data_IF_108579252462
#
_entry.id   IF_108579252462
#
_cell.length_a   1.000
_cell.length_b   1.000
_cell.length_c   1.000
_cell.angle_alpha   90.00
_cell.angle_beta   90.00
_cell.angle_gamma   90.00
#
_symmetry.space_group_name_H-M   'P 1'
#
loop_
_entity.id
_entity.type
_entity.pdbx_description
1 polymer ?
#
# COMPACT_ATOMS: atom_id res chain seq x y z
N UNK A 1 -22.03 23.12 -9.28
CA UNK A 1 -21.53 22.66 -8.53
C UNK A 1 -19.70 23.45 -8.62
N UNK A 2 -19.92 24.61 -7.55
CA UNK A 2 -18.18 24.97 -7.79
C UNK A 2 -17.59 24.29 -7.11
N UNK A 3 -16.28 23.85 -7.56
CA UNK A 3 -15.31 23.38 -7.37
C UNK A 3 -14.13 25.13 -7.12
N UNK A 4 -13.82 24.95 -5.52
CA UNK A 4 -12.52 26.02 -5.14
C UNK A 4 -11.14 25.12 -5.15
N UNK A 5 -10.28 25.12 -5.79
CA UNK A 5 -9.10 24.99 -5.55
C UNK A 5 -8.56 24.72 -4.45
N UNK A 6 -7.80 24.49 -3.90
CA UNK A 6 -7.38 24.07 -3.03
C UNK A 6 -5.92 23.67 -3.19
N UNK A 7 -4.64 24.05 -1.65
CA UNK A 7 -3.38 23.96 -2.00
C UNK A 7 -3.40 22.10 -1.44
N UNK A 8 -2.34 21.67 -2.02
CA UNK A 8 -2.06 19.75 -1.77
C UNK A 8 -1.64 19.87 0.10
N UNK A 9 -2.37 18.86 0.44
CA UNK A 9 -2.20 18.83 2.10
C UNK A 9 -0.91 18.05 1.32
N UNK A 10 -0.39 18.09 2.94
CA UNK A 10 1.02 17.46 3.13
C UNK A 10 1.08 16.34 3.73
N UNK A 11 -0.49 16.06 4.08
CA UNK A 11 -0.91 14.68 4.38
C UNK A 11 -2.36 14.20 4.20
N UNK A 12 -2.96 13.43 4.15
CA UNK A 12 -4.37 13.06 4.12
C UNK A 12 -4.55 11.97 5.08
N UNK A 13 -6.01 11.74 5.13
CA UNK A 13 -6.08 10.78 6.11
C UNK A 13 -7.81 10.07 4.83
N UNK A 14 -7.75 8.55 4.84
CA UNK A 14 -9.03 7.54 4.44
C UNK A 14 -9.53 6.68 5.38
N UNK A 15 -10.35 6.26 4.99
CA UNK A 15 -11.06 5.14 5.95
C UNK A 15 -11.08 4.11 4.80
N UNK A 16 -10.51 3.04 4.64
CA UNK A 16 -10.56 2.18 3.83
C UNK A 16 -11.36 0.45 4.66
N UNK A 17 -11.85 -0.36 4.13
CA UNK A 17 -12.11 -1.84 4.13
C UNK A 17 -10.79 -3.00 4.47
N UNK A 18 -10.42 -3.44 5.48
CA UNK A 18 -9.77 -3.90 6.03
C UNK A 18 -9.11 -4.78 4.57
N UNK A 19 -10.15 -5.54 3.71
CA UNK A 19 -10.13 -6.58 2.18
C UNK A 19 -9.55 -5.78 1.39
N UNK A 20 -9.50 -3.74 0.87
CA UNK A 20 -9.13 -3.48 0.35
C UNK A 20 -7.51 -2.93 0.66
N UNK A 21 -7.17 -3.24 1.56
CA UNK A 21 -5.89 -2.45 1.95
C UNK A 21 -4.40 -3.13 1.03
N UNK A 22 -4.96 -4.07 0.60
CA UNK A 22 -3.63 -5.14 0.04
C UNK A 22 -3.64 -4.50 -1.09
N UNK A 23 -4.45 -4.16 -1.90
CA UNK A 23 -4.87 -4.07 -3.61
C UNK A 23 -4.62 -1.90 -3.48
N UNK A 24 -4.88 -1.52 -2.51
CA UNK A 24 -4.12 0.05 -2.53
C UNK A 24 -2.93 0.40 -2.11
N UNK A 25 -2.29 -0.88 -1.59
CA UNK A 25 -0.81 -0.84 -1.45
C UNK A 25 -0.33 -1.55 -2.31
N UNK A 26 -0.43 -2.63 -3.40
CA UNK A 26 -0.26 -3.15 -4.54
C UNK A 26 -0.26 -1.47 -5.67
N UNK A 27 -1.38 -1.08 -5.77
CA UNK A 27 -1.96 0.27 -6.98
C UNK A 27 -0.95 1.34 -6.73
N UNK A 28 -0.09 1.44 -4.99
CA UNK A 28 0.39 2.58 -4.69
C UNK A 28 -0.68 3.69 -4.52
N UNK A 29 -1.85 3.69 -4.65
CA UNK A 29 -3.02 4.55 -5.19
C UNK A 29 -4.30 4.24 -4.37
N UNK A 30 -4.75 5.51 -4.65
CA UNK A 30 -6.19 5.71 -4.06
C UNK A 30 -7.14 5.62 -5.48
N UNK A 31 -8.02 4.40 -5.67
CA UNK A 31 -8.92 4.87 -6.90
C UNK A 31 -10.26 5.36 -6.62
N UNK A 32 -10.49 6.64 -7.82
CA UNK A 32 -11.63 6.67 -7.58
C UNK A 32 -12.80 5.52 -8.00
N UNK A 33 -13.91 5.30 -7.51
CA UNK A 33 -15.30 4.88 -7.40
C UNK A 33 -16.75 5.73 -7.51
N UNK A 34 -16.78 5.40 -9.17
CA UNK A 34 -18.23 6.39 -9.85
C UNK A 34 -17.81 7.50 -9.66
N UNK A 35 -17.19 8.43 -9.26
CA UNK A 35 -16.90 9.86 -8.63
C UNK A 35 -15.84 10.09 -10.05
N UNK A 36 -15.54 11.76 -10.00
CA UNK A 36 -14.50 12.05 -10.50
C UNK A 36 -13.37 12.46 -9.05
N UNK A 37 -13.59 12.56 -8.20
CA UNK A 37 -12.38 12.81 -7.56
C UNK A 37 -12.52 11.87 -6.56
N UNK A 38 -11.13 11.64 -5.53
CA UNK A 38 -11.25 10.67 -4.11
C UNK A 38 -11.32 11.50 -3.27
N UNK A 39 -11.79 11.46 -2.33
CA UNK A 39 -12.64 12.37 -1.25
C UNK A 39 -11.65 11.51 0.26
N UNK A 40 -11.09 12.64 0.90
CA UNK A 40 -9.89 12.67 1.40
C UNK A 40 -10.11 13.59 3.22
N UNK A 41 -9.99 13.29 4.31
CA UNK A 41 -9.94 14.20 5.78
C UNK A 41 -8.54 15.25 5.51
N UNK A 42 -8.36 16.02 5.90
CA UNK A 42 -7.09 16.82 5.51
C UNK A 42 -6.50 16.61 7.19
N UNK A 43 -7.18 16.20 8.44
CA UNK A 43 -6.48 15.98 9.53
C UNK A 43 -7.23 14.80 10.43
N UNK A 44 -6.75 14.63 11.38
CA UNK A 44 -7.70 13.18 11.82
C UNK A 44 -8.54 13.82 12.67
N UNK A 45 -9.26 15.18 13.33
CA UNK A 45 -10.57 15.71 14.34
C UNK A 45 -11.25 15.30 12.60
N UNK A 46 -10.88 16.20 12.19
CA UNK A 46 -12.11 16.24 10.49
C UNK A 46 -12.68 14.31 10.20
N UNK A 47 -11.66 13.56 10.55
CA UNK A 47 -11.67 12.39 9.98
C UNK A 47 -12.50 11.57 10.89
N UNK A 48 -12.43 11.84 12.43
CA UNK A 48 -13.16 11.42 13.67
C UNK A 48 -14.90 12.06 13.59
N UNK A 49 -14.85 13.68 13.08
CA UNK A 49 -16.12 14.32 12.91
C UNK A 49 -16.85 13.36 11.61
N UNK A 50 -15.95 13.48 10.59
CA UNK A 50 -16.48 12.94 9.77
C UNK A 50 -17.15 11.19 9.69
N UNK A 51 -16.43 10.25 10.40
CA UNK A 51 -17.10 8.85 11.01
C UNK A 51 -18.12 9.19 12.02
N UNK A 52 -18.51 10.38 12.99
CA UNK A 52 -19.03 10.50 13.77
C UNK A 52 -21.00 10.34 12.96
N UNK A 53 -20.19 11.69 11.63
CA UNK A 53 -21.79 12.40 11.19
C UNK A 53 -22.08 11.50 9.68
N UNK A 54 -21.33 10.23 9.38
CA UNK A 54 -21.49 8.87 8.41
C UNK A 54 -21.46 7.93 8.63
N UNK A 55 -20.24 7.69 8.96
CA UNK A 55 -20.26 5.78 9.12
C UNK A 55 -20.67 5.87 9.91
N UNK A 56 -20.72 6.23 11.42
CA UNK A 56 -21.45 5.32 12.55
C UNK A 56 -22.30 6.11 12.91
N UNK A 57 -23.49 6.19 11.99
CA UNK A 57 -24.57 6.56 12.06
C UNK A 57 -25.90 5.34 11.64
N UNK A 58 -25.42 4.05 11.83
CA UNK A 58 -26.47 2.70 11.64
C UNK A 58 -27.58 2.80 11.88
N UNK A 59 -28.69 3.20 10.67
CA UNK A 59 -29.77 2.67 10.83
C UNK A 59 -30.56 4.66 10.36
N UNK A 60 -29.81 5.28 10.64
CA UNK A 60 -30.01 6.78 10.59
C UNK A 60 -30.43 7.39 8.85
N UNK A 61 -31.13 7.95 8.33
CA UNK A 61 -31.90 8.09 6.90
C UNK A 61 -30.42 9.15 6.45
N UNK A 62 -30.34 8.81 5.39
CA UNK A 62 -29.33 10.13 4.10
C UNK A 62 -30.03 10.43 2.81
N UNK A 63 -29.93 11.10 2.32
CA UNK A 63 -29.76 11.43 0.51
C UNK A 63 -28.68 10.55 0.03
N UNK A 64 -28.37 9.45 -0.82
CA UNK A 64 -27.53 9.48 -1.65
C UNK A 64 -27.43 10.55 -3.04
N UNK A 65 -26.33 10.38 -3.87
CA UNK A 65 -25.74 11.33 -4.58
C UNK A 65 -27.25 11.57 -5.75
N UNK A 66 -27.93 10.68 -6.10
CA UNK A 66 -28.97 10.67 -6.59
C UNK A 66 -30.51 11.08 -5.98
N UNK A 67 -30.15 11.50 -5.10
CA UNK A 67 -31.53 11.98 -4.03
C UNK A 67 -32.61 10.98 -3.44
N UNK A 68 -31.63 9.70 -3.11
CA UNK A 68 -32.41 8.67 -2.99
C UNK A 68 -32.44 8.35 -1.91
N UNK A 69 -33.58 8.39 -0.85
CA UNK A 69 -33.51 8.25 0.83
C UNK A 69 -33.07 6.67 0.76
N UNK A 70 -31.74 6.43 1.78
CA UNK A 70 -30.74 5.26 2.54
C UNK A 70 -30.89 5.50 3.44
N UNK A 71 -30.37 4.37 4.29
CA UNK A 71 -30.04 4.21 5.89
C UNK A 71 -28.48 3.71 5.89
N UNK A 72 -27.68 4.55 6.51
CA UNK A 72 -26.73 3.96 6.93
C UNK A 72 -26.13 2.85 6.96
N UNK A 73 -25.50 1.84 6.82
CA UNK A 73 -25.35 0.54 7.31
C UNK A 73 -24.94 0.30 8.72
N UNK A 74 -24.73 -0.53 9.02
CA UNK A 74 -24.10 -1.23 10.32
C UNK A 74 -22.26 -0.95 10.24
N UNK A 75 -21.66 -0.37 10.40
CA UNK A 75 -20.76 0.19 11.14
C UNK A 75 -19.65 -1.44 12.03
N UNK A 76 -18.74 -1.99 11.19
CA UNK A 76 -18.08 -2.75 12.32
C UNK A 76 -16.30 -1.72 12.21
N UNK A 77 -15.85 -1.41 13.41
CA UNK A 77 -14.50 -0.81 13.34
C UNK A 77 -13.77 -2.05 12.94
N UNK A 78 -13.80 -3.14 13.03
CA UNK A 78 -12.79 -3.90 13.09
C UNK A 78 -12.72 -4.25 11.97
N UNK A 79 -13.07 -3.88 10.31
CA UNK A 79 -13.68 -4.06 9.35
C UNK A 79 -13.17 -3.22 8.99
N UNK A 80 -12.71 -2.34 8.47
CA UNK A 80 -11.81 -0.38 8.39
C UNK A 80 -10.16 -0.52 8.90
N UNK A 81 -9.55 -0.36 8.30
CA UNK A 81 -8.40 0.62 8.69
C UNK A 81 -8.37 2.34 8.32
N UNK A 82 -7.29 2.99 8.92
CA UNK A 82 -7.76 4.19 8.54
C UNK A 82 -6.25 4.67 8.09
N UNK A 83 -6.27 5.15 6.67
CA UNK A 83 -4.68 5.13 6.00
C UNK A 83 -4.37 6.62 6.19
N UNK A 84 -3.00 7.17 6.78
CA UNK A 84 -2.37 8.46 6.84
C UNK A 84 -1.78 8.26 5.23
N UNK A 85 -1.80 9.07 4.36
CA UNK A 85 -1.13 8.85 3.19
C UNK A 85 -0.19 10.60 3.20
N UNK A 86 0.76 10.11 2.29
CA UNK A 86 1.62 11.55 2.16
C UNK A 86 1.47 11.18 0.48
N UNK A 87 0.33 12.06 -0.19
CA UNK A 87 0.43 12.67 -1.56
C UNK A 87 1.46 12.28 -2.00
N UNK A 88 2.09 11.71 -3.41
CA UNK A 88 2.92 12.23 -4.49
C UNK A 88 2.64 13.73 -4.78
N UNK A 89 3.50 14.44 -4.94
CA UNK A 89 3.20 16.31 -5.31
C UNK A 89 3.13 16.18 -6.56
N UNK A 90 1.65 15.72 -6.96
CA UNK A 90 0.71 16.35 -8.14
C UNK A 90 0.24 18.05 -7.64
N UNK A 91 0.72 19.05 -8.51
CA UNK A 91 0.47 20.36 -8.16
C UNK A 91 -1.01 20.40 -8.63
N UNK A 92 -1.85 20.93 -8.22
CA UNK A 92 -3.41 21.63 -8.74
C UNK A 92 -4.26 20.97 -9.32
N UNK A 93 -4.51 19.29 -8.47
CA UNK A 93 -5.52 18.29 -8.35
C UNK A 93 -6.74 18.57 -7.25
N UNK A 94 -5.98 19.69 -6.60
CA UNK A 94 -6.73 19.58 -4.91
C UNK A 94 -7.99 20.44 -4.92
N UNK A 95 -9.31 19.66 -4.50
CA UNK A 95 -10.59 20.79 -4.64
C UNK A 95 -11.11 20.90 -3.32
N UNK A 96 -12.11 21.85 -3.32
CA UNK A 96 -12.94 21.58 -1.81
C UNK A 96 -14.13 21.66 -2.54
N UNK A 97 -15.53 21.28 -2.07
CA UNK A 97 -16.44 21.23 -2.48
C UNK A 97 -17.10 22.65 -1.79
N UNK A 98 -17.50 23.75 -2.72
CA UNK A 98 -17.88 24.70 -2.03
C UNK A 98 -19.75 24.52 -2.89
N UNK A 99 -20.63 24.61 -1.83
CA UNK A 99 -22.12 24.06 -2.25
C UNK A 99 -22.49 25.60 -2.52
N UNK A 100 -22.86 26.11 -4.00
CA UNK A 100 -24.40 26.23 -4.14
C UNK A 100 -25.33 25.21 -4.36
N UNK A 101 -26.50 25.18 -2.99
CA UNK A 101 -27.47 23.98 -3.49
C UNK A 101 -28.45 25.26 -4.08
N UNK A 102 -28.94 24.25 -4.57
CA UNK A 102 -30.10 24.39 -5.58
C UNK A 102 -31.33 25.46 -4.30
N UNK A 103 -31.78 26.52 -4.69
CA UNK A 103 -32.90 27.05 -4.10
C UNK A 103 -33.74 26.23 -4.05
N UNK A 104 -34.47 26.08 -3.08
CA UNK A 104 -35.83 25.35 -2.72
C UNK A 104 -34.99 23.73 -1.72
N UNK A 105 -33.82 23.30 -2.20
CA UNK A 105 -33.94 22.10 -1.80
C UNK A 105 -33.98 22.10 -0.06
N UNK A 106 -34.32 20.36 0.36
CA UNK A 106 -34.72 19.99 1.57
C UNK A 106 -33.60 20.89 2.57
N UNK A 107 -34.43 21.13 3.57
CA UNK A 107 -33.06 21.58 4.43
C UNK A 107 -31.95 20.70 5.32
N UNK A 108 -32.32 19.08 5.03
CA UNK A 108 -31.23 18.13 5.73
C UNK A 108 -30.84 17.85 4.55
N UNK A 109 -30.81 17.81 2.99
CA UNK A 109 -30.14 17.91 2.14
C UNK A 109 -28.75 18.99 2.37
N UNK A 110 -29.43 20.02 2.46
CA UNK A 110 -27.92 21.62 2.54
C UNK A 110 -27.40 21.23 3.54
N UNK A 111 -27.62 20.76 4.83
CA UNK A 111 -27.27 20.64 6.06
C UNK A 111 -25.99 19.42 6.14
N UNK A 112 -26.21 18.78 5.10
CA UNK A 112 -25.61 17.65 4.99
C UNK A 112 -24.45 17.57 4.09
N UNK A 113 -24.70 18.57 3.04
CA UNK A 113 -23.91 18.75 2.03
C UNK A 113 -22.97 19.40 2.30
N UNK A 114 -23.21 20.32 3.39
CA UNK A 114 -22.34 21.88 4.26
C UNK A 114 -21.01 20.93 4.96
N UNK A 115 -21.83 19.84 5.67
CA UNK A 115 -21.21 19.05 6.74
C UNK A 115 -20.07 18.39 6.19
N UNK A 116 -20.22 18.11 4.99
CA UNK A 116 -19.54 16.65 4.01
C UNK A 116 -18.64 17.70 3.31
N UNK A 117 -18.50 19.21 2.80
CA UNK A 117 -18.00 20.24 2.33
C UNK A 117 -16.80 20.16 3.54
N UNK A 118 -16.83 20.94 4.79
CA UNK A 118 -16.34 21.01 5.97
C UNK A 118 -15.57 19.95 6.06
N UNK A 119 -15.48 18.91 6.09
CA UNK A 119 -14.95 18.01 6.48
C UNK A 119 -13.70 17.04 5.50
N UNK A 120 -13.95 17.25 4.09
CA UNK A 120 -13.71 16.16 2.96
C UNK A 120 -12.44 17.19 2.12
N UNK A 121 -11.75 17.10 1.71
CA UNK A 121 -11.05 17.73 0.29
C UNK A 121 -10.71 16.56 -0.93
N UNK A 122 -11.38 16.79 -1.71
CA UNK A 122 -11.32 15.78 -2.91
C UNK A 122 -9.89 16.14 -3.75
N UNK A 123 -9.43 15.11 -4.69
CA UNK A 123 -8.03 14.97 -5.80
C UNK A 123 -9.35 14.27 -6.67
N UNK A 124 -8.72 15.39 -7.66
CA UNK A 124 -9.19 14.62 -8.91
C UNK A 124 -8.54 14.04 -9.86
N UNK A 125 -8.73 12.39 -9.70
CA UNK A 125 -7.98 11.71 -10.61
C UNK A 125 -7.69 10.36 -9.41
N UNK A 126 -7.05 9.43 -9.91
CA UNK A 126 -6.33 8.79 -8.74
C UNK A 126 -5.26 9.32 -8.27
N UNK A 127 -5.58 9.20 -6.77
CA UNK A 127 -4.26 9.53 -5.77
C UNK A 127 -3.15 8.52 -5.50
N UNK A 128 -2.41 8.49 -6.27
CA UNK A 128 -0.97 7.73 -6.06
C UNK A 128 -0.14 8.47 -4.88
N UNK A 129 0.44 8.23 -4.22
CA UNK A 129 1.13 8.16 -3.07
C UNK A 129 2.34 8.00 -2.65
N UNK A 130 3.60 7.86 -1.64
CA UNK A 130 4.66 7.50 -1.33
C UNK A 130 4.84 7.14 -0.33
N UNK A 131 4.20 7.42 0.56
CA UNK A 131 4.50 6.47 1.91
C UNK A 131 3.07 6.58 3.02
N UNK A 132 2.77 5.48 3.47
CA UNK A 132 1.37 5.22 3.96
C UNK A 132 1.48 4.37 5.92
N UNK A 133 1.12 5.04 6.22
CA UNK A 133 0.52 4.44 7.62
C UNK A 133 -1.02 3.77 7.98
N UNK A 134 -1.05 2.41 8.49
CA UNK A 134 -1.74 1.84 9.24
C UNK A 134 -2.44 2.63 10.46
N UNK A 135 -3.51 3.01 10.75
CA UNK A 135 -4.00 3.16 12.10
C UNK A 135 -5.22 2.49 12.29
N UNK A 136 -4.93 1.83 13.75
CA UNK A 136 -6.22 1.14 14.11
C UNK A 136 -7.61 1.98 14.30
N UNK A 137 -8.47 1.37 13.47
CA UNK A 137 -10.05 2.42 13.84
C UNK A 137 -10.18 2.00 14.98
N UNK A 138 -10.29 0.90 15.51
CA UNK A 138 -10.75 0.43 16.98
C UNK A 138 -10.13 1.49 18.27
N UNK A 139 -8.64 1.17 18.17
CA UNK A 139 -8.15 1.95 19.13
C UNK A 139 -8.16 3.41 18.72
N UNK A 140 -8.39 3.69 17.61
CA UNK A 140 -8.72 5.55 17.35
C UNK A 140 -9.89 5.82 17.82
N UNK A 141 -10.80 5.11 17.89
CA UNK A 141 -12.13 5.60 18.53
C UNK A 141 -11.64 5.66 19.65
N UNK A 142 -11.23 4.72 20.83
CA UNK A 142 -11.75 4.27 22.01
C UNK A 142 -10.81 5.49 22.78
N UNK A 143 -9.58 4.98 22.37
CA UNK A 143 -8.24 5.72 23.16
C UNK A 143 -7.73 6.74 22.57
N UNK A 144 -8.05 7.53 21.60
CA UNK A 144 -7.88 8.13 20.42
C UNK A 144 -6.04 8.25 20.16
N UNK A 145 -6.05 7.06 20.17
CA UNK A 145 -4.93 6.08 19.93
C UNK A 145 -3.93 6.37 18.51
N UNK A 146 -3.58 7.45 18.15
CA UNK A 146 -3.24 7.32 16.59
C UNK A 146 -1.82 7.25 16.08
N UNK A 147 -1.13 5.77 16.61
CA UNK A 147 0.00 5.67 15.94
C UNK A 147 -0.10 4.99 14.88
N UNK A 148 0.29 5.54 14.41
CA UNK A 148 0.28 4.60 12.63
C UNK A 148 1.58 3.47 12.74
N UNK A 149 0.86 2.75 11.93
CA UNK A 149 2.29 1.52 11.77
C UNK A 149 2.50 1.87 10.17
N UNK A 150 4.05 2.16 9.86
CA UNK A 150 4.47 2.01 8.71
C UNK A 150 4.27 1.07 7.82
N UNK A 151 3.74 1.52 6.87
CA UNK A 151 3.89 0.29 5.44
C UNK A 151 4.08 1.07 4.36
N UNK A 152 4.58 -0.40 3.94
CA UNK A 152 5.28 -0.08 2.61
C UNK A 152 4.56 -0.44 1.06
N UNK A 153 4.27 0.13 0.26
CA UNK A 153 3.62 0.01 -1.16
C UNK A 153 4.72 -1.13 -1.50
N UNK A 154 4.10 -1.84 -2.92
CA UNK A 154 4.41 -2.78 -3.29
C UNK A 154 6.05 -2.35 -4.23
N UNK A 155 5.91 -0.58 -4.70
CA UNK A 155 6.87 -0.18 -5.29
C UNK A 155 8.04 0.07 -4.50
N UNK A 156 7.62 0.50 -3.39
CA UNK A 156 8.58 0.51 -2.50
C UNK A 156 9.50 -0.83 -1.45
N UNK A 157 8.95 -1.56 -1.79
CA UNK A 157 9.40 -2.71 -1.39
C UNK A 157 10.18 -3.51 -2.54
N UNK A 158 9.66 -3.07 -4.01
CA UNK A 158 10.64 -3.48 -5.07
C UNK A 158 11.98 -2.84 -5.25
N UNK A 159 11.91 -1.76 -4.95
CA UNK A 159 12.98 -1.18 -5.12
C UNK A 159 13.68 -1.36 -3.59
N UNK A 160 13.71 -1.50 -2.82
CA UNK A 160 14.64 -2.18 -1.42
C UNK A 160 15.17 -3.08 -1.64
N UNK A 161 14.16 -3.96 -2.69
CA UNK A 161 14.78 -5.39 -2.60
C UNK A 161 16.17 -5.08 -4.13
N UNK A 162 15.61 -4.10 -4.74
CA UNK A 162 16.66 -3.83 -6.00
C UNK A 162 18.10 -3.50 -5.66
N UNK A 163 17.71 -2.46 -4.18
CA UNK A 163 18.90 -2.18 -3.72
C UNK A 163 19.43 -3.11 -3.03
N UNK A 164 19.34 -4.42 -2.16
CA UNK A 164 19.95 -5.46 -1.54
C UNK A 164 20.55 -6.39 -2.38
N UNK A 165 20.10 -6.64 -4.12
CA UNK A 165 20.20 -7.26 -4.81
C UNK A 165 21.34 -6.97 -5.89
N UNK A 166 21.38 -5.25 -5.88
CA UNK A 166 22.26 -4.81 -6.88
C UNK A 166 23.66 -4.43 -5.83
N UNK A 167 23.55 -4.46 -4.23
CA UNK A 167 24.63 -4.48 -3.59
C UNK A 167 25.20 -5.59 -3.36
N UNK A 168 24.63 -6.81 -3.67
CA UNK A 168 24.90 -8.43 -3.65
C UNK A 168 25.78 -8.74 -4.87
N UNK A 169 25.06 -8.12 -6.11
CA UNK A 169 25.66 -8.33 -6.94
C UNK A 169 27.11 -7.86 -7.17
N UNK A 170 27.07 -6.85 -6.72
CA UNK A 170 28.59 -5.85 -6.99
C UNK A 170 29.14 -6.78 -5.91
N UNK A 171 29.27 -7.08 -5.05
CA UNK A 171 30.28 -7.55 -4.20
C UNK A 171 30.67 -8.71 -4.85
N UNK A 172 29.29 -9.94 -4.95
CA UNK A 172 29.87 -10.83 -6.14
C UNK A 172 31.02 -10.55 -7.23
N UNK A 173 30.35 -9.83 -7.90
CA UNK A 173 31.49 -9.48 -9.32
C UNK A 173 32.72 -9.08 -8.86
N UNK A 174 32.87 -8.09 -7.32
CA UNK A 174 34.14 -7.97 -6.79
C UNK A 174 34.71 -8.90 -6.47
N UNK A 175 34.33 -10.25 -6.32
CA UNK A 175 34.96 -11.31 -5.57
C UNK A 175 35.38 -12.49 -6.51
N UNK A 176 34.91 -11.98 -8.00
CA UNK A 176 35.31 -12.89 -9.14
C UNK A 176 36.54 -12.03 -9.84
N UNK A 177 36.40 -10.75 -9.49
CA UNK A 177 37.59 -10.29 -10.13
C UNK A 177 39.31 -10.53 -9.51
N UNK A 178 38.87 -11.20 -8.21
CA UNK A 178 39.97 -11.23 -7.11
C UNK A 178 40.67 -12.93 -7.24
N UNK A 179 39.67 -13.78 -8.06
CA UNK A 179 40.03 -15.47 -8.65
C UNK A 179 40.66 -14.99 -9.35
N UNK A 180 41.43 -16.64 -9.23
CA UNK A 180 42.17 -16.97 -10.41
C UNK A 180 41.80 -17.52 -11.85
N UNK A 181 42.02 -17.86 -12.80
CA UNK A 181 41.43 -18.72 -13.46
C UNK A 181 40.97 -19.71 -13.41
N UNK A 182 41.91 -20.59 -12.79
CA UNK A 182 41.49 -21.94 -12.15
C UNK A 182 40.24 -22.26 -11.56
N UNK A 183 40.29 -20.95 -10.85
CA UNK A 183 39.08 -21.21 -9.14
C UNK A 183 37.97 -20.50 -10.58
N UNK A 184 38.06 -19.44 -11.22
CA UNK A 184 36.78 -19.20 -11.99
C UNK A 184 36.25 -20.38 -12.69
N UNK A 185 36.87 -21.35 -13.73
CA UNK A 185 36.76 -22.29 -13.95
C UNK A 185 35.92 -23.40 -13.20
N UNK A 186 36.42 -22.98 -11.74
CA UNK A 186 36.15 -24.31 -10.71
C UNK A 186 34.41 -24.27 -10.40
N UNK A 187 34.36 -22.44 -10.74
CA UNK A 187 33.19 -22.22 -9.99
C UNK A 187 32.07 -22.05 -11.33
N UNK A 188 32.59 -22.26 -12.20
CA UNK A 188 31.34 -21.55 -13.30
C UNK A 188 29.94 -21.96 -13.01
N UNK A 189 29.28 -23.06 -12.75
CA UNK A 189 28.29 -23.34 -12.16
C UNK A 189 27.70 -22.46 -11.16
N UNK A 190 28.20 -21.84 -9.99
CA UNK A 190 27.79 -21.14 -9.29
C UNK A 190 28.02 -19.37 -9.74
N UNK A 191 28.62 -19.64 -10.71
CA UNK A 191 28.55 -18.28 -11.52
C UNK A 191 27.32 -18.23 -12.31
N UNK A 192 26.96 -19.04 -13.15
CA UNK A 192 25.99 -18.95 -13.99
C UNK A 192 24.43 -18.99 -13.21
N UNK A 193 24.40 -19.65 -12.27
CA UNK A 193 23.76 -19.80 -10.66
C UNK A 193 23.01 -18.55 -10.54
N UNK A 194 24.23 -17.97 -9.76
CA UNK A 194 23.94 -16.14 -9.47
C UNK A 194 23.54 -15.24 -10.54
N UNK A 195 24.17 -15.69 -11.77
CA UNK A 195 24.05 -14.56 -12.89
C UNK A 195 21.96 -15.03 -13.65
N UNK A 196 21.86 -16.15 -13.19
CA UNK A 196 20.52 -16.63 -13.60
C UNK A 196 19.33 -16.11 -12.23
N UNK A 197 19.77 -16.25 -10.93
CA UNK A 197 19.49 -15.79 -9.94
C UNK A 197 18.68 -13.70 -9.92
N UNK A 198 20.04 -13.43 -9.73
CA UNK A 198 19.93 -12.04 -10.22
C UNK A 198 18.99 -11.60 -11.44
N UNK A 199 19.24 -11.66 -12.47
CA UNK A 199 18.31 -12.17 -13.56
C UNK A 199 17.10 -12.43 -13.06
N UNK A 200 16.81 -13.38 -12.79
CA UNK A 200 15.06 -13.93 -12.19
C UNK A 200 14.75 -12.57 -11.29
N UNK A 201 15.31 -12.29 -10.38
CA UNK A 201 14.61 -11.41 -9.29
C UNK A 201 14.52 -10.17 -9.86
N UNK A 202 15.09 -9.51 -10.61
CA UNK A 202 15.50 -7.83 -11.37
C UNK A 202 13.70 -8.17 -12.17
N UNK A 203 13.05 -9.02 -13.28
CA UNK A 203 12.52 -9.14 -14.06
C UNK A 203 10.90 -10.13 -13.54
N UNK A 204 10.99 -10.79 -12.52
CA UNK A 204 9.73 -11.51 -12.09
C UNK A 204 9.33 -10.65 -11.52
N UNK A 205 7.53 -11.35 -11.91
CA UNK A 205 6.64 -10.47 -11.16
C UNK A 205 6.47 -11.23 -9.96
N UNK A 206 6.97 -10.80 -8.94
CA UNK A 206 6.69 -10.86 -7.46
C UNK A 206 5.71 -10.24 -7.05
N UNK A 207 4.64 -11.20 -5.93
CA UNK A 207 3.71 -10.63 -5.41
C UNK A 207 4.04 -9.83 -4.07
N UNK A 208 3.36 -9.10 -3.91
CA UNK A 208 3.54 -8.16 -2.58
C UNK A 208 3.75 -9.26 -1.35
N UNK A 209 3.58 -10.58 -0.67
CA UNK A 209 4.22 -11.10 0.50
C UNK A 209 5.17 -11.70 -0.10
N UNK A 210 5.84 -11.72 -1.05
CA UNK A 210 6.95 -12.48 -1.36
C UNK A 210 8.06 -11.42 -1.26
N UNK A 211 7.53 -9.95 -2.04
CA UNK A 211 8.25 -8.88 -1.89
C UNK A 211 8.89 -8.37 -0.54
N UNK A 212 7.49 -8.66 0.67
CA UNK A 212 8.32 -8.48 2.13
C UNK A 212 9.00 -9.40 2.29
N UNK A 213 9.01 -10.42 2.33
CA UNK A 213 10.01 -11.45 2.55
C UNK A 213 11.27 -11.18 2.08
N UNK A 214 11.40 -11.08 0.87
CA UNK A 214 12.45 -10.82 0.54
C UNK A 214 13.06 -9.22 0.77
N UNK A 215 13.07 -8.14 0.16
CA UNK A 215 13.14 -6.91 1.31
C UNK A 215 13.75 -7.13 2.21
N UNK A 216 12.98 -7.90 3.67
CA UNK A 216 13.03 -7.97 4.84
C UNK A 216 14.64 -8.74 4.97
N UNK A 217 15.00 -9.41 3.75
CA UNK A 217 16.57 -10.33 4.09
C UNK A 217 17.53 -9.14 3.84
N UNK A 218 18.60 -9.38 4.50
CA UNK A 218 19.71 -8.71 4.70
C UNK A 218 20.79 -9.26 2.85
N UNK A 219 20.83 -10.27 2.64
CA UNK A 219 21.44 -10.94 1.50
C UNK A 219 20.20 -12.08 0.41
N UNK A 220 18.96 -11.03 0.15
CA UNK A 220 18.03 -12.22 -0.83
C UNK A 220 18.65 -12.47 -1.82
N UNK A 221 19.64 -12.45 -2.55
CA UNK A 221 20.29 -12.74 -3.97
C UNK A 221 20.83 -14.53 -3.63
N UNK A 222 21.57 -14.20 -2.37
CA UNK A 222 22.93 -15.12 -1.33
C UNK A 222 21.44 -16.29 -0.97
N UNK A 223 20.83 -16.31 -0.54
CA UNK A 223 19.30 -17.34 -0.22
C UNK A 223 18.52 -17.85 -1.07
N UNK A 224 18.60 -16.66 -2.06
CA UNK A 224 17.71 -17.46 -3.42
C UNK A 224 18.69 -18.26 -4.20
N UNK A 225 20.21 -18.30 -4.06
CA UNK A 225 21.16 -18.43 -5.12
C UNK A 225 21.31 -20.28 -4.22
N UNK A 226 21.35 -19.94 -3.16
CA UNK A 226 21.78 -21.23 -2.54
C UNK A 226 20.47 -22.21 -2.24
N UNK A 227 19.25 -21.68 -2.25
CA UNK A 227 18.37 -22.50 -2.22
C UNK A 227 18.14 -22.87 -3.66
N UNK A 228 18.40 -22.02 -4.70
CA UNK A 228 18.70 -22.96 -6.42
C UNK A 228 19.67 -24.04 -6.15
N UNK A 229 20.99 -23.77 -5.89
CA UNK A 229 21.80 -24.37 -5.62
C UNK A 229 21.57 -25.80 -5.28
N UNK A 230 20.40 -25.85 -4.80
CA UNK A 230 20.27 -27.03 -3.56
C UNK A 230 19.09 -27.89 -4.10
N UNK A 231 18.30 -26.99 -5.23
CA UNK A 231 17.44 -27.92 -5.88
C UNK A 231 17.91 -28.29 -7.30
N UNK A 232 18.66 -29.62 -7.21
CA UNK A 232 18.65 -29.82 -8.56
C UNK A 232 17.71 -30.52 -9.58
N UNK A 233 17.58 -30.52 -10.95
CA UNK A 233 16.38 -31.01 -11.56
C UNK A 233 15.13 -30.86 -12.04
N UNK A 234 15.43 -30.38 -12.91
CA UNK A 234 13.88 -29.39 -13.82
C UNK A 234 13.58 -28.46 -13.79
N UNK A 235 13.04 -27.97 -15.07
CA UNK A 235 12.65 -26.91 -16.07
C UNK A 235 12.91 -25.68 -15.07
N UNK A 236 14.24 -25.04 -15.78
CA UNK A 236 14.54 -23.56 -14.19
C UNK A 236 13.63 -22.82 -14.03
N UNK A 237 12.37 -22.18 -14.53
CA UNK A 237 11.57 -21.00 -14.72
C UNK A 237 10.72 -21.79 -13.52
N UNK A 238 10.19 -22.81 -13.58
CA UNK A 238 9.13 -23.43 -12.55
C UNK A 238 9.25 -23.66 -11.33
N UNK A 239 10.64 -24.57 -11.39
CA UNK A 239 11.41 -24.73 -10.41
C UNK A 239 12.03 -23.43 -9.14
N UNK A 240 12.42 -22.42 -9.70
CA UNK A 240 12.58 -20.81 -9.45
C UNK A 240 11.15 -20.52 -8.71
N UNK A 241 10.43 -20.50 -9.15
CA UNK A 241 9.24 -20.06 -8.29
C UNK A 241 8.49 -20.79 -7.56
N UNK A 242 8.80 -21.81 -7.71
CA UNK A 242 8.68 -23.06 -6.56
C UNK A 242 9.68 -22.46 -5.31
N UNK A 243 10.92 -22.57 -5.24
CA UNK A 243 12.27 -22.49 -4.22
C UNK A 243 11.73 -20.72 -3.95
N UNK A 244 11.01 -20.15 -4.58
CA UNK A 244 11.26 -19.19 -4.59
C UNK A 244 9.99 -18.83 -2.71
N UNK A 245 9.20 -19.32 -3.30
CA UNK A 245 8.05 -19.59 -2.89
C UNK A 245 8.46 -20.47 -1.28
N UNK A 246 8.68 -21.49 -1.19
CA UNK A 246 9.27 -22.29 -0.29
C UNK A 246 10.02 -21.41 0.87
N UNK A 247 10.98 -20.19 0.30
CA UNK A 247 12.05 -19.46 1.05
C UNK A 247 10.99 -18.45 1.79
N UNK A 248 10.01 -17.99 1.24
CA UNK A 248 9.12 -16.84 2.11
C UNK A 248 8.25 -17.70 2.69
N UNK A 249 7.69 -18.99 2.51
CA UNK A 249 6.78 -19.45 3.62
C UNK A 249 7.74 -19.88 4.96
N UNK A 250 9.15 -20.55 4.90
CA UNK A 250 10.04 -20.64 5.64
C UNK A 250 10.14 -19.35 6.49
N UNK A 251 10.43 -18.82 6.05
CA UNK A 251 11.39 -17.31 6.81
C UNK A 251 10.00 -16.70 7.34
N UNK A 252 8.81 -16.49 6.99
CA UNK A 252 7.24 -16.46 8.23
C UNK A 252 7.03 -17.44 8.83
N UNK A 253 7.13 -18.64 8.61
CA UNK A 253 7.29 -19.51 9.96
C UNK A 253 8.35 -19.15 11.04
N UNK A 254 9.64 -18.93 10.66
CA UNK A 254 10.40 -18.72 11.40
C UNK A 254 10.35 -17.49 12.32
N UNK A 255 9.89 -16.27 11.82
CA UNK A 255 9.73 -15.09 12.03
C UNK A 255 8.42 -14.80 13.30
N UNK A 256 7.73 -15.85 12.89
CA UNK A 256 6.44 -16.14 13.78
C UNK A 256 6.46 -17.29 15.00
N UNK A 257 7.86 -17.82 14.83
CA UNK A 257 8.27 -18.89 16.31
C UNK A 257 8.90 -17.89 17.23
N UNK A 258 9.78 -16.94 16.57
CA UNK A 258 10.64 -15.77 17.51
C UNK A 258 9.62 -15.34 18.37
N UNK A 259 8.77 -14.72 17.52
CA UNK A 259 7.80 -13.48 18.32
C UNK A 259 6.92 -14.55 19.42
N UNK A 260 6.49 -16.38 19.54
CA UNK A 260 6.23 -16.45 20.81
C UNK A 260 7.32 -16.80 22.04
#
# INVERSE_FOLDING_TARGET
MAYVKEHAPSEVYHLAKKENLNSILDDGMIRRFSDTECWFCADLQKMRAYMEQTVMCEGKPYYNVTGQLCRYPKFVPEDYVLLKLIPCRQKDNWYRWEQEIPAGSPAALVRAAREFSALKIGYRGDLTFRNAEVIDVPLFLTDGIVQGNPVQTTSELRELLFEHVEREQREYTDSLYRMTQGQLIANAGEIEANRFCYNALLTMRLDREQLKVLAAMDDPLEAVRSAWASAQDVGQEEEFSHTLFEICEQTVQEQTMQMK
#
